data_IF_357559001967
#
_entry.id   IF_357559001967
#
_cell.length_a   1.000
_cell.length_b   1.000
_cell.length_c   1.000
_cell.angle_alpha   90.00
_cell.angle_beta   90.00
_cell.angle_gamma   90.00
#
_symmetry.space_group_name_H-M   'P 1'
#
loop_
_entity.id
_entity.type
_entity.pdbx_description
1 polymer ?
#
# COMPACT_ATOMS: atom_id res chain seq x y z
N UNK A 1 -5.55 15.16 -7.18
CA UNK A 1 -7.05 15.44 -6.47
C UNK A 1 -7.42 14.69 -7.43
N UNK A 2 -7.58 15.77 -8.95
CA UNK A 2 -8.80 14.91 -9.99
C UNK A 2 -9.01 13.75 -10.55
N UNK A 3 -7.63 12.93 -10.32
CA UNK A 3 -7.56 12.22 -11.22
C UNK A 3 -8.00 10.60 -10.00
N UNK A 4 -7.73 11.09 -8.78
CA UNK A 4 -8.17 10.05 -7.58
C UNK A 4 -9.82 9.96 -7.81
N UNK A 5 -10.65 11.03 -7.75
CA UNK A 5 -12.04 11.38 -7.96
C UNK A 5 -12.75 11.02 -9.48
N UNK A 6 -11.45 10.81 -10.42
CA UNK A 6 -12.33 10.17 -11.58
C UNK A 6 -12.22 8.46 -11.44
N UNK A 7 -11.13 8.18 -10.82
CA UNK A 7 -10.87 6.51 -10.27
C UNK A 7 -12.01 5.78 -9.30
N UNK A 8 -12.19 6.84 -8.41
CA UNK A 8 -13.54 6.67 -7.55
C UNK A 8 -14.54 6.33 -8.28
N UNK A 9 -15.39 7.19 -8.96
CA UNK A 9 -16.07 7.73 -9.92
C UNK A 9 -16.31 6.33 -10.95
N UNK A 10 -15.45 6.14 -11.63
CA UNK A 10 -14.98 5.11 -12.06
C UNK A 10 -15.56 3.76 -12.01
N UNK A 11 -14.99 3.09 -10.74
CA UNK A 11 -15.04 2.38 -10.30
C UNK A 11 -16.73 2.07 -9.47
N UNK A 12 -17.28 2.83 -8.48
CA UNK A 12 -18.68 2.84 -8.26
C UNK A 12 -19.20 3.23 -9.59
N UNK A 13 -19.13 3.19 -11.10
CA UNK A 13 -19.64 3.04 -11.88
C UNK A 13 -19.82 1.80 -12.47
N UNK A 14 -18.74 1.30 -12.10
CA UNK A 14 -18.38 -0.62 -12.50
C UNK A 14 -19.28 -1.26 -12.03
N UNK A 15 -19.53 -0.66 -10.50
CA UNK A 15 -19.95 -1.49 -9.24
C UNK A 15 -21.68 -1.54 -9.06
N UNK A 16 -22.20 0.28 -9.54
CA UNK A 16 -23.80 0.10 -10.23
C UNK A 16 -24.19 -0.26 -11.48
N UNK A 17 -22.99 -0.07 -12.53
CA UNK A 17 -23.80 -0.32 -13.44
C UNK A 17 -23.82 -2.24 -14.04
N UNK A 18 -22.59 -2.87 -14.14
CA UNK A 18 -22.22 -3.95 -13.91
C UNK A 18 -23.77 -5.10 -13.76
N UNK A 19 -23.82 -4.91 -12.95
CA UNK A 19 -25.22 -5.57 -12.04
C UNK A 19 -26.84 -5.11 -13.07
N UNK A 20 -26.80 -3.99 -13.68
CA UNK A 20 -27.40 -3.51 -14.50
C UNK A 20 -27.85 -3.90 -16.24
N UNK A 21 -26.49 -4.25 -16.19
CA UNK A 21 -26.14 -4.98 -17.39
C UNK A 21 -25.98 -6.32 -17.75
N UNK A 22 -25.51 -6.88 -16.49
CA UNK A 22 -25.50 -8.51 -16.34
C UNK A 22 -26.21 -9.42 -15.42
N UNK A 23 -27.19 -8.92 -14.98
CA UNK A 23 -28.04 -9.29 -13.55
C UNK A 23 -27.29 -9.31 -12.36
N UNK A 24 -28.46 -9.01 -11.07
CA UNK A 24 -27.65 -8.75 -9.77
C UNK A 24 -27.32 -10.31 -9.17
N UNK A 25 -27.57 -11.34 -10.01
CA UNK A 25 -27.20 -12.46 -9.68
C UNK A 25 -25.30 -12.12 -9.31
N UNK A 26 -24.96 -13.03 -8.44
CA UNK A 26 -23.06 -12.67 -8.29
C UNK A 26 -23.57 -11.55 -8.00
N UNK A 27 -24.06 -10.27 -7.42
CA UNK A 27 -23.48 -9.41 -6.57
C UNK A 27 -23.71 -9.63 -5.05
N UNK A 28 -22.22 -9.18 -4.46
CA UNK A 28 -21.82 -8.91 -2.88
C UNK A 28 -21.37 -8.08 -2.23
N UNK A 29 -22.15 -7.62 -1.53
CA UNK A 29 -22.08 -6.21 -0.73
C UNK A 29 -21.61 -6.70 0.91
N UNK A 30 -20.30 -6.46 1.23
CA UNK A 30 -19.76 -6.94 2.77
C UNK A 30 -19.37 -5.43 3.29
N UNK A 31 -19.20 -5.50 4.47
CA UNK A 31 -17.77 -4.22 5.12
C UNK A 31 -17.90 -5.06 6.61
N UNK A 32 -17.10 -3.44 7.35
CA UNK A 32 -16.60 -3.58 8.50
C UNK A 32 -16.45 -2.41 9.19
N UNK A 33 -17.21 -1.99 10.25
CA UNK A 33 -16.79 -0.99 10.91
C UNK A 33 -15.38 -1.02 11.92
N UNK A 34 -14.93 -0.62 11.75
CA UNK A 34 -13.49 -0.37 12.92
C UNK A 34 -13.27 0.51 13.79
N UNK A 35 -13.36 0.43 14.76
CA UNK A 35 -13.26 2.07 15.88
C UNK A 35 -12.33 1.71 17.04
N UNK A 36 -11.06 2.22 16.72
CA UNK A 36 -10.28 2.41 17.93
C UNK A 36 -10.23 3.58 18.38
N UNK A 37 -9.28 3.42 19.68
CA UNK A 37 -8.72 4.88 20.49
C UNK A 37 -7.96 4.24 21.61
N UNK A 38 -6.85 5.01 21.42
CA UNK A 38 -5.78 4.59 22.33
C UNK A 38 -5.42 6.08 23.32
N UNK A 39 -5.05 5.77 24.31
CA UNK A 39 -5.35 6.47 25.44
C UNK A 39 -3.35 6.36 26.51
N UNK A 40 -2.73 7.31 26.23
CA UNK A 40 -1.39 7.38 27.15
C UNK A 40 -1.56 7.35 28.43
N UNK A 41 -1.22 5.96 28.79
CA UNK A 41 -1.27 6.29 30.59
C UNK A 41 -0.25 7.00 31.59
N UNK A 42 0.58 7.74 31.20
CA UNK A 42 1.93 8.18 31.60
C UNK A 42 1.15 9.47 31.44
N UNK A 43 0.58 10.22 30.33
CA UNK A 43 0.60 11.78 29.66
C UNK A 43 -1.24 11.64 30.37
N UNK A 44 -2.19 10.97 30.49
CA UNK A 44 -3.62 11.04 30.47
C UNK A 44 -3.96 11.51 29.39
N UNK A 45 -3.82 11.84 27.87
CA UNK A 45 -3.87 12.58 26.65
C UNK A 45 -4.03 10.94 25.71
N UNK A 46 -5.08 11.46 25.09
CA UNK A 46 -5.44 10.47 23.91
C UNK A 46 -4.30 10.72 23.07
N UNK A 47 -3.63 9.48 22.18
CA UNK A 47 -2.76 9.39 21.65
C UNK A 47 -3.23 8.57 19.84
N UNK A 48 -4.46 8.03 19.80
CA UNK A 48 -4.79 7.74 18.39
C UNK A 48 -6.43 8.02 18.77
N UNK A 49 -6.92 8.20 17.34
CA UNK A 49 -8.15 7.79 17.37
C UNK A 49 -8.74 7.88 15.83
N UNK A 50 -9.03 6.32 15.56
CA UNK A 50 -9.50 5.69 14.11
C UNK A 50 -10.71 5.52 14.15
N UNK A 51 -11.53 6.26 13.15
CA UNK A 51 -12.98 5.57 12.46
C UNK A 51 -13.21 4.88 11.54
N UNK A 52 -13.62 3.39 11.37
CA UNK A 52 -13.14 3.69 9.72
C UNK A 52 -14.18 2.76 9.24
N UNK A 53 -15.44 3.28 8.11
CA UNK A 53 -16.01 2.36 7.67
C UNK A 53 -15.40 1.46 6.46
N UNK A 54 -15.72 0.22 5.82
CA UNK A 54 -15.08 0.15 4.64
C UNK A 54 -16.35 -0.71 4.03
N UNK A 55 -16.20 -0.35 2.77
CA UNK A 55 -17.32 -1.34 2.26
C UNK A 55 -16.71 -1.81 1.36
N UNK A 56 -16.93 -3.43 1.02
CA UNK A 56 -16.42 -4.49 0.24
C UNK A 56 -17.59 -5.00 -0.91
N UNK A 57 -18.07 -4.15 -1.94
CA UNK A 57 -18.05 -4.49 -2.76
C UNK A 57 -18.16 -5.73 -3.46
N UNK A 58 -18.34 -6.73 -4.52
CA UNK A 58 -17.91 -7.80 -5.51
C UNK A 58 -18.84 -8.30 -5.99
N UNK A 59 -18.60 -8.80 -7.26
CA UNK A 59 -19.75 -9.31 -8.51
C UNK A 59 -18.66 -10.72 -8.82
N UNK A 60 -19.33 -11.22 -8.98
CA UNK A 60 -18.85 -13.03 -9.96
C UNK A 60 -19.75 -12.83 -11.41
N UNK A 61 -19.11 -12.78 -12.38
CA UNK A 61 -20.11 -13.35 -13.41
C UNK A 61 -19.48 -14.37 -14.02
N UNK A 62 -20.27 -15.60 -13.53
CA UNK A 62 -20.02 -17.01 -13.63
C UNK A 62 -18.70 -17.23 -13.02
N UNK A 63 -18.52 -18.49 -13.78
CA UNK A 63 -16.45 -18.73 -12.95
C UNK A 63 -15.51 -17.63 -13.58
N UNK A 64 -15.40 -17.32 -14.58
CA UNK A 64 -14.32 -16.78 -15.41
C UNK A 64 -13.93 -15.29 -14.71
N UNK A 65 -14.92 -14.87 -14.36
CA UNK A 65 -14.69 -13.15 -14.39
C UNK A 65 -15.32 -12.60 -12.81
N UNK A 66 -14.33 -11.87 -11.99
CA UNK A 66 -14.60 -11.44 -10.68
C UNK A 66 -14.18 -10.41 -10.23
N UNK A 67 -14.98 -9.22 -9.94
CA UNK A 67 -14.46 -7.97 -10.04
C UNK A 67 -14.52 -7.71 -8.31
N UNK A 68 -13.71 -7.19 -7.42
CA UNK A 68 -13.66 -6.55 -6.41
C UNK A 68 -13.09 -5.47 -6.15
N UNK A 69 -14.25 -4.99 -5.34
CA UNK A 69 -13.77 -3.34 -4.75
C UNK A 69 -13.70 -2.89 -3.12
N UNK A 70 -12.63 -2.17 -2.76
CA UNK A 70 -13.20 -1.76 -1.10
C UNK A 70 -12.68 -0.48 -1.18
N UNK A 71 -13.72 0.19 -0.38
CA UNK A 71 -13.61 1.49 -0.35
C UNK A 71 -13.94 1.99 1.29
N UNK A 72 -12.39 2.97 1.75
CA UNK A 72 -12.93 3.70 3.21
C UNK A 72 -13.64 4.67 3.34
N UNK A 73 -14.13 4.82 4.10
CA UNK A 73 -14.40 6.02 4.72
C UNK A 73 -14.15 6.26 6.04
N UNK A 74 -13.45 6.80 6.12
CA UNK A 74 -12.09 7.10 7.65
C UNK A 74 -11.73 8.11 8.31
N UNK A 75 -11.90 8.75 9.38
CA UNK A 75 -11.36 9.80 10.34
C UNK A 75 -10.55 9.27 11.29
N UNK A 76 -9.47 10.06 11.22
CA UNK A 76 -8.01 9.57 11.70
C UNK A 76 -7.78 11.30 12.29
N UNK A 77 -8.09 11.13 13.85
CA UNK A 77 -7.02 12.00 14.79
C UNK A 77 -5.81 11.67 16.05
N UNK A 78 -4.91 12.13 15.75
CA UNK A 78 -3.64 11.41 16.53
C UNK A 78 -3.28 12.99 17.05
N UNK A 79 -2.34 12.90 18.59
CA UNK A 79 -1.87 13.66 18.79
C UNK A 79 -1.18 14.89 18.47
N UNK A 80 -0.64 14.44 17.17
CA UNK A 80 0.57 15.26 16.07
C UNK A 80 -0.33 15.02 14.82
N UNK A 81 -0.14 15.89 13.72
CA UNK A 81 -1.18 15.79 12.52
C UNK A 81 0.50 14.81 11.92
N UNK A 82 -0.12 14.18 10.88
CA UNK A 82 1.00 13.62 9.59
C UNK A 82 1.10 14.51 8.53
N UNK A 83 2.82 14.77 7.93
CA UNK A 83 3.03 15.39 7.28
C UNK A 83 1.71 15.39 5.82
N UNK A 84 1.40 13.92 5.86
CA UNK A 84 0.43 13.98 4.82
C UNK A 84 -0.66 13.38 5.46
N UNK A 85 -1.50 14.85 5.22
CA UNK A 85 -3.14 14.00 5.80
C UNK A 85 -3.73 12.79 5.39
N UNK A 86 -4.44 12.06 6.50
CA UNK A 86 -4.74 10.49 5.73
C UNK A 86 -6.52 11.32 4.89
N UNK A 87 -6.06 10.59 3.77
CA UNK A 87 -7.58 10.85 2.86
C UNK A 87 -8.65 10.40 3.53
N UNK A 88 -9.94 11.12 3.98
CA UNK A 88 -11.25 10.42 4.49
C UNK A 88 -11.77 9.73 3.75
N UNK A 89 -11.28 9.72 2.27
CA UNK A 89 -12.05 8.60 1.26
C UNK A 89 -11.24 8.03 0.65
N UNK A 90 -10.88 6.90 0.60
CA UNK A 90 -9.63 5.74 0.27
C UNK A 90 -10.33 5.09 -1.16
N UNK A 91 -9.89 4.39 -2.32
CA UNK A 91 -10.21 3.32 -2.72
C UNK A 91 -8.88 2.44 -2.84
N UNK A 92 -9.09 1.54 -1.55
CA UNK A 92 -8.24 0.73 -1.12
C UNK A 92 -8.32 -0.90 -2.20
N UNK A 93 -9.11 -1.15 -2.57
CA UNK A 93 -8.77 -2.20 -3.90
C UNK A 93 -9.73 -1.40 -4.84
N UNK A 94 -9.92 -2.17 -5.60
CA UNK A 94 -10.46 -2.28 -7.18
C UNK A 94 -9.78 -3.29 -8.64
N UNK A 95 -9.78 -4.01 -8.66
CA UNK A 95 -9.54 -5.46 -9.66
C UNK A 95 -10.62 -5.93 -10.05
N UNK A 96 -9.95 -6.69 -11.08
CA UNK A 96 -10.89 -7.70 -11.71
C UNK A 96 -9.67 -8.52 -12.02
N UNK A 97 -10.45 -10.36 -11.72
CA UNK A 97 -9.83 -11.42 -11.69
C UNK A 97 -10.87 -11.80 -12.88
N UNK A 98 -9.83 -12.08 -13.68
CA UNK A 98 -9.63 -12.70 -15.16
C UNK A 98 -9.06 -14.67 -15.28
N UNK A 99 -9.98 -15.44 -14.99
CA UNK A 99 -9.49 -16.69 -14.84
C UNK A 99 -9.56 -17.63 -15.76
N UNK A 100 -8.91 -18.37 -16.36
CA UNK A 100 -9.00 -19.17 -17.70
C UNK A 100 -9.90 -18.68 -19.11
N UNK A 101 -9.90 -17.46 -19.01
CA UNK A 101 -10.18 -16.45 -20.04
C UNK A 101 -9.62 -16.46 -21.63
N UNK A 102 -8.44 -16.22 -21.45
CA UNK A 102 -7.41 -16.17 -22.67
C UNK A 102 -6.70 -17.66 -22.99
N UNK A 103 -6.85 -18.21 -22.05
CA UNK A 103 -6.03 -19.99 -21.96
C UNK A 103 -6.75 -20.16 -20.67
N UNK A 104 -6.91 -21.76 -20.38
CA UNK A 104 -7.22 -22.67 -19.73
C UNK A 104 -6.50 -22.76 -18.32
N UNK A 105 -5.42 -22.51 -18.40
CA UNK A 105 -4.32 -22.58 -17.59
C UNK A 105 -3.78 -20.77 -17.42
N UNK A 106 -4.20 -19.91 -17.56
CA UNK A 106 -3.93 -18.85 -17.34
C UNK A 106 -5.15 -18.39 -16.73
N UNK A 107 -4.56 -17.50 -15.50
CA UNK A 107 -5.19 -16.59 -14.65
C UNK A 107 -4.72 -15.17 -14.46
N UNK A 108 -5.58 -13.51 -15.09
CA UNK A 108 -4.99 -12.68 -14.84
C UNK A 108 -5.65 -11.82 -13.77
N UNK A 109 -5.27 -11.20 -13.11
CA UNK A 109 -5.82 -9.96 -12.18
C UNK A 109 -5.04 -8.67 -12.50
N UNK A 110 -5.46 -7.65 -13.03
CA UNK A 110 -5.30 -6.59 -13.05
C UNK A 110 -6.66 -5.30 -12.24
N UNK A 111 -5.91 -4.29 -12.30
CA UNK A 111 -6.30 -3.13 -11.24
C UNK A 111 -5.56 -2.77 -9.87
N UNK A 112 -6.27 -2.30 -8.89
CA UNK A 112 -6.14 -1.91 -7.62
C UNK A 112 -5.61 -2.96 -6.63
N UNK A 113 -4.62 -3.36 -6.19
CA UNK A 113 -4.72 -4.69 -5.47
C UNK A 113 -3.77 -4.96 -4.63
N UNK A 114 -3.94 -5.80 -3.22
CA UNK A 114 -2.65 -5.90 -2.71
C UNK A 114 -2.33 -7.25 -2.71
N UNK A 115 -1.16 -7.71 -3.09
CA UNK A 115 -0.25 -8.70 -4.17
C UNK A 115 0.36 -9.36 -2.48
N UNK A 116 0.23 -10.18 -1.79
CA UNK A 116 1.31 -10.72 -0.16
C UNK A 116 2.08 -11.43 -1.43
N UNK A 117 3.41 -11.16 -1.37
CA UNK A 117 4.71 -11.39 -2.21
C UNK A 117 5.49 -12.41 -0.82
N UNK A 118 5.45 -13.51 -1.42
CA UNK A 118 6.43 -14.44 0.31
C UNK A 118 5.41 -14.92 0.89
N UNK A 119 6.29 -15.69 2.37
CA UNK A 119 5.29 -16.82 3.22
C UNK A 119 4.93 -16.46 4.66
N UNK A 120 5.71 -15.00 4.64
CA UNK A 120 5.84 -14.41 5.85
C UNK A 120 4.70 -13.93 6.52
N UNK A 121 4.14 -14.06 7.72
CA UNK A 121 2.93 -13.23 8.03
C UNK A 121 3.56 -11.59 8.52
N UNK A 122 2.81 -10.67 8.18
CA UNK A 122 3.08 -9.61 9.38
C UNK A 122 4.31 -8.71 8.62
N UNK A 123 5.56 -9.56 9.16
CA UNK A 123 6.83 -8.87 8.91
C UNK A 123 7.24 -9.88 7.44
N UNK A 124 7.31 -9.54 6.01
CA UNK A 124 8.00 -9.99 5.19
C UNK A 124 8.87 -9.13 4.40
N UNK A 125 9.81 -9.59 4.71
CA UNK A 125 11.18 -8.66 4.30
C UNK A 125 10.78 -8.71 2.39
N UNK A 126 10.32 -9.81 1.84
CA UNK A 126 10.32 -9.93 0.39
C UNK A 126 9.09 -9.73 -0.16
N UNK A 127 7.87 -9.09 0.66
CA UNK A 127 6.99 -8.45 0.32
C UNK A 127 6.98 -6.65 -0.44
N UNK A 128 8.04 -6.47 -1.53
CA UNK A 128 8.27 -5.41 -1.77
C UNK A 128 7.17 -4.87 -2.93
N UNK A 129 6.23 -5.44 -3.11
CA UNK A 129 5.10 -5.04 -4.45
C UNK A 129 4.59 -3.96 -4.40
N UNK A 130 3.78 -4.10 -2.70
CA UNK A 130 2.92 -3.02 -1.62
C UNK A 130 3.83 -2.13 -0.70
N UNK A 131 3.78 -1.04 -0.81
CA UNK A 131 4.09 0.03 -0.44
C UNK A 131 3.51 -0.20 1.70
N UNK A 132 4.17 -0.04 2.79
CA UNK A 132 3.84 -0.50 4.04
C UNK A 132 3.05 1.54 4.24
N UNK A 133 2.48 0.92 5.18
CA UNK A 133 1.47 2.18 5.83
C UNK A 133 2.01 2.46 7.33
N UNK A 134 3.16 3.17 7.66
CA UNK A 134 3.13 3.22 8.57
C UNK A 134 3.03 4.50 9.49
N UNK A 135 1.45 4.81 9.02
CA UNK A 135 0.72 6.23 9.70
C UNK A 135 0.46 5.58 11.03
N UNK A 136 0.21 4.56 11.40
CA UNK A 136 0.09 3.67 12.82
C UNK A 136 1.38 2.88 13.39
N UNK A 137 1.95 3.85 13.92
CA UNK A 137 3.70 3.00 14.47
C UNK A 137 3.24 1.27 15.14
N UNK A 138 2.07 1.26 15.95
CA UNK A 138 1.68 0.11 16.41
C UNK A 138 1.36 -1.15 15.21
N UNK A 139 0.66 -0.90 14.11
CA UNK A 139 0.75 -1.76 13.11
C UNK A 139 1.41 -1.59 12.04
N UNK A 140 2.40 -2.51 11.94
CA UNK A 140 3.40 -2.86 11.03
C UNK A 140 2.92 -3.82 10.05
N UNK A 141 1.54 -4.51 10.72
CA UNK A 141 0.88 -4.88 8.54
C UNK A 141 0.32 -4.63 7.90
N UNK A 142 0.10 -3.39 7.94
CA UNK A 142 -0.66 -2.82 7.04
C UNK A 142 0.22 -2.47 5.81
N UNK A 143 -0.52 -2.77 4.62
CA UNK A 143 0.27 -1.97 3.24
C UNK A 143 -0.92 -1.63 2.33
N UNK A 144 -0.32 -0.78 1.52
CA UNK A 144 -1.03 -0.11 0.28
C UNK A 144 -1.58 -0.96 -0.68
N UNK A 145 -3.24 -0.93 -1.27
CA UNK A 145 -2.74 -1.91 -2.53
C UNK A 145 -2.20 -0.72 -3.61
N UNK A 146 -1.69 -1.32 -4.88
CA UNK A 146 -0.90 -0.59 -6.02
C UNK A 146 -1.48 -0.88 -7.18
N UNK A 147 -1.62 -0.60 -7.76
CA UNK A 147 -2.19 -0.86 -9.55
C UNK A 147 -1.16 -1.36 -10.24
N UNK A 148 -1.64 -2.52 -10.43
CA UNK A 148 -0.65 -3.86 -10.75
C UNK A 148 -1.19 -5.19 -11.39
N UNK A 149 -0.42 -5.73 -12.55
CA UNK A 149 -0.99 -6.21 -13.20
C UNK A 149 0.06 -7.78 -12.47
N UNK A 150 -1.06 -8.89 -12.37
CA UNK A 150 -0.93 -10.13 -12.06
C UNK A 150 -1.11 -11.61 -12.80
N UNK A 151 -0.41 -12.06 -13.17
CA UNK A 151 -0.75 -12.99 -14.39
C UNK A 151 0.18 -14.61 -13.49
N UNK A 152 -0.69 -15.55 -13.87
CA UNK A 152 -0.57 -17.16 -13.22
C UNK A 152 -0.76 -18.14 -14.17
N UNK A 153 0.20 -18.99 -14.39
CA UNK A 153 0.45 -19.93 -15.66
C UNK A 153 0.41 -21.11 -15.01
N UNK A 154 -0.02 -22.12 -14.79
CA UNK A 154 -0.35 -23.51 -14.64
C UNK A 154 0.41 -23.77 -15.77
N UNK A 155 1.51 -24.96 -15.34
CA UNK A 155 2.42 -25.96 -16.30
C UNK A 155 2.81 -26.51 -15.70
N UNK A 156 2.54 -27.77 -16.07
CA UNK A 156 3.64 -29.52 -15.42
C UNK A 156 3.62 -29.51 -14.12
N UNK A 157 2.15 -29.05 -13.22
CA UNK A 157 2.58 -29.39 -11.66
C UNK A 157 3.24 -27.64 -11.53
N UNK A 158 3.64 -26.85 -12.02
CA UNK A 158 4.49 -25.57 -11.21
C UNK A 158 3.51 -24.41 -11.53
N UNK A 159 3.23 -23.32 -10.88
CA UNK A 159 2.36 -22.38 -11.23
C UNK A 159 3.99 -21.36 -11.21
N UNK A 160 3.91 -20.35 -12.40
CA UNK A 160 4.83 -19.37 -12.80
C UNK A 160 3.90 -18.09 -12.65
N UNK A 161 4.15 -17.56 -11.68
CA UNK A 161 3.47 -16.05 -11.42
C UNK A 161 4.19 -14.62 -11.66
N UNK A 162 3.89 -13.51 -12.74
CA UNK A 162 4.25 -12.57 -12.70
C UNK A 162 3.62 -11.35 -12.13
N UNK A 163 4.36 -10.36 -11.61
CA UNK A 163 3.33 -9.49 -11.81
C UNK A 163 4.45 -8.30 -11.75
N UNK A 164 4.13 -6.83 -12.32
CA UNK A 164 3.97 -5.49 -12.82
C UNK A 164 3.52 -4.25 -12.09
N UNK A 165 3.83 -3.56 -11.50
CA UNK A 165 3.38 -2.69 -11.15
C UNK A 165 3.94 -1.50 -11.77
N UNK A 166 2.96 -0.49 -12.58
CA UNK A 166 3.75 0.18 -13.40
C UNK A 166 4.16 1.95 -12.70
N UNK A 167 3.42 1.94 -11.64
CA UNK A 167 3.83 3.00 -10.85
C UNK A 167 4.49 2.75 -9.05
N UNK A 168 5.57 3.57 -8.86
CA UNK A 168 5.94 3.91 -7.71
C UNK A 168 4.69 4.56 -7.24
N UNK A 169 4.16 3.68 -5.81
CA UNK A 169 3.35 5.02 -4.77
C UNK A 169 4.62 4.61 -3.37
N UNK A 170 5.00 5.84 -3.08
CA UNK A 170 5.22 5.91 -1.19
C UNK A 170 4.36 5.19 -0.08
N UNK A 171 5.28 5.15 0.63
CA UNK A 171 4.81 4.48 2.07
C UNK A 171 4.63 5.44 2.46
N UNK A 172 3.26 5.29 3.88
CA UNK A 172 2.88 6.56 4.26
C UNK A 172 3.36 6.92 5.44
N UNK A 173 3.87 7.51 5.95
CA UNK A 173 4.96 7.68 7.24
C UNK A 173 4.22 8.33 8.37
N UNK A 174 4.85 7.93 9.31
CA UNK A 174 4.19 8.13 11.14
C UNK A 174 3.95 9.67 11.15
N UNK A 175 3.08 10.05 11.87
CA UNK A 175 3.50 11.29 12.45
C UNK A 175 4.15 11.94 12.69
N UNK A 176 4.71 13.53 12.70
CA UNK A 176 6.21 13.89 12.90
C UNK A 176 6.63 13.55 14.37
N UNK A 177 5.48 13.42 15.24
CA UNK A 177 5.91 13.02 16.46
C UNK A 177 6.89 11.77 16.79
N UNK A 178 7.30 11.12 15.62
CA UNK A 178 8.12 9.92 15.53
C UNK A 178 9.35 10.41 14.60
N UNK A 179 8.89 11.47 13.51
CA UNK A 179 10.28 11.91 13.04
C UNK A 179 11.80 11.41 13.78
N UNK A 180 12.09 12.03 15.41
CA UNK A 180 13.10 11.64 16.01
C UNK A 180 13.29 9.78 16.15
N UNK A 181 12.34 9.33 15.92
CA UNK A 181 12.69 7.77 15.91
C UNK A 181 13.29 7.30 15.07
N UNK A 182 12.77 7.45 14.05
CA UNK A 182 13.21 7.01 12.50
C UNK A 182 14.23 8.04 11.57
N UNK A 183 14.64 9.37 12.29
CA UNK A 183 15.37 10.29 11.16
C UNK A 183 16.31 10.64 12.77
N UNK A 184 17.24 10.04 13.39
CA UNK A 184 17.98 11.13 15.19
C UNK A 184 18.82 11.71 14.08
N UNK A 185 18.66 13.02 14.41
CA UNK A 185 19.23 14.03 14.56
C UNK A 185 21.07 13.90 14.52
N UNK A 186 21.16 13.91 13.40
CA UNK A 186 22.33 13.63 13.36
C UNK A 186 23.83 14.90 13.29
N UNK A 187 24.92 14.62 14.05
CA UNK A 187 25.64 16.13 14.77
C UNK A 187 26.01 16.20 13.30
N UNK A 188 26.12 17.33 13.12
CA UNK A 188 26.20 17.92 11.45
C UNK A 188 27.51 17.92 11.47
N UNK A 189 28.64 18.47 13.08
CA UNK A 189 30.23 18.07 13.03
C UNK A 189 30.60 16.89 14.15
N UNK A 190 31.06 16.28 13.38
CA UNK A 190 32.05 15.62 14.89
C UNK A 190 33.58 16.27 14.55
N UNK A 191 34.25 16.49 15.82
CA UNK A 191 35.70 16.23 15.40
C UNK A 191 36.07 15.33 16.59
N UNK A 192 37.38 14.67 15.57
CA UNK A 192 38.11 13.73 16.18
C UNK A 192 39.37 14.46 16.35
N UNK A 193 39.06 13.87 17.57
CA UNK A 193 40.99 14.22 18.50
C UNK A 193 42.14 13.00 17.43
N UNK A 194 43.03 13.19 17.40
CA UNK A 194 44.37 12.73 16.75
C UNK A 194 45.81 12.56 17.40
N UNK A 195 45.95 11.69 17.78
CA UNK A 195 47.82 11.72 18.17
C UNK A 195 48.71 12.91 17.84
N UNK A 196 49.15 13.32 18.79
CA UNK A 196 50.11 14.76 18.70
C UNK A 196 48.95 16.10 19.32
N UNK A 197 47.98 15.88 19.71
CA UNK A 197 46.77 17.18 20.02
C UNK A 197 45.85 17.74 19.06
N UNK A 198 46.40 17.25 17.85
CA UNK A 198 45.29 17.85 16.51
C UNK A 198 43.54 17.53 16.58
N UNK A 199 43.12 17.95 16.43
CA UNK A 199 41.51 18.19 16.17
C UNK A 199 41.11 18.16 14.52
N UNK A 200 40.49 16.94 14.22
CA UNK A 200 39.85 17.11 12.84
C UNK A 200 38.21 17.44 12.94
N UNK A 201 37.81 18.77 12.56
CA UNK A 201 36.56 18.74 12.67
C UNK A 201 35.65 18.19 11.12
N UNK A 202 35.04 17.10 11.09
CA UNK A 202 33.96 16.47 9.81
C UNK A 202 33.14 16.83 9.33
N UNK A 203 32.07 17.54 8.88
CA UNK A 203 31.28 17.71 8.66
C UNK A 203 30.71 16.56 8.26
N UNK A 204 29.63 15.88 9.15
CA UNK A 204 28.88 14.61 9.17
C UNK A 204 27.86 14.85 8.03
N UNK A 205 27.17 16.17 7.49
CA UNK A 205 26.06 16.29 6.93
C UNK A 205 26.60 15.51 5.40
N UNK A 206 25.10 14.78 5.23
CA UNK A 206 25.70 14.15 4.03
C UNK A 206 25.40 15.32 2.94
N UNK A 207 26.57 15.45 2.11
CA UNK A 207 26.79 16.42 1.28
C UNK A 207 25.96 16.52 0.04
N UNK A 208 24.54 15.83 -0.37
CA UNK A 208 23.49 15.38 -0.56
C UNK A 208 22.95 15.33 0.01
N UNK A 209 21.14 15.62 0.08
CA UNK A 209 20.32 15.28 0.61
C UNK A 209 19.03 14.91 -0.48
N UNK A 210 19.91 15.13 -1.28
CA UNK A 210 19.11 14.93 -2.92
C UNK A 210 18.49 13.69 -3.29
N UNK A 211 19.17 12.77 -3.20
CA UNK A 211 18.94 11.27 -3.24
C UNK A 211 17.47 10.69 -3.04
N UNK A 212 16.76 11.18 -1.85
CA UNK A 212 15.59 10.66 -1.31
C UNK A 212 14.15 11.57 -1.43
N UNK A 213 14.71 12.89 -2.11
CA UNK A 213 13.79 13.67 -2.29
C UNK A 213 12.94 13.58 -3.40
N UNK A 214 13.89 12.94 -4.68
CA UNK A 214 13.08 12.68 -6.12
C UNK A 214 11.94 11.42 -5.79
N UNK A 215 11.01 11.72 -5.45
CA UNK A 215 9.76 10.60 -6.14
C UNK A 215 10.13 10.06 -7.41
N UNK A 216 10.08 8.78 -7.33
CA UNK A 216 10.28 8.32 -8.85
C UNK A 216 8.81 9.04 -9.73
N UNK A 217 9.43 9.14 -11.06
CA UNK A 217 7.98 9.62 -11.63
C UNK A 217 7.58 8.53 -12.21
N UNK A 218 6.06 9.14 -13.10
CA UNK A 218 5.47 7.95 -13.68
C UNK A 218 5.59 7.83 -14.88
N UNK A 219 7.07 7.29 -14.92
CA UNK A 219 7.57 6.72 -15.77
C UNK A 219 8.02 5.25 -15.73
N UNK A 220 7.48 4.36 -16.61
CA UNK A 220 7.54 2.53 -17.22
C UNK A 220 8.55 2.37 -16.74
N UNK A 221 9.95 2.92 -16.63
CA UNK A 221 10.97 2.51 -15.80
C UNK A 221 11.54 2.31 -14.42
N UNK A 222 10.41 2.88 -13.86
CA UNK A 222 9.89 2.66 -12.56
C UNK A 222 9.22 2.21 -12.46
N UNK A 223 8.56 0.98 -12.60
CA UNK A 223 7.94 -0.04 -12.89
C UNK A 223 8.97 -1.11 -11.71
N UNK A 224 7.72 -1.63 -10.79
CA UNK A 224 8.35 -2.73 -10.08
C UNK A 224 7.99 -3.85 -10.65
N UNK A 225 8.50 -4.61 -10.72
CA UNK A 225 8.28 -6.00 -11.84
C UNK A 225 8.90 -7.48 -10.55
N UNK A 226 8.28 -8.42 -10.72
CA UNK A 226 8.55 -9.41 -9.99
C UNK A 226 8.09 -11.26 -10.40
N UNK A 227 8.77 -12.08 -10.69
CA UNK A 227 8.60 -13.30 -10.91
C UNK A 227 8.50 -14.75 -10.03
N UNK A 228 7.70 -15.33 -9.44
CA UNK A 228 8.16 -16.65 -8.83
C UNK A 228 7.34 -17.80 -9.46
N UNK A 229 8.32 -18.82 -8.98
CA UNK A 229 8.26 -19.98 -9.76
C UNK A 229 7.51 -21.13 -8.49
N UNK A 230 6.67 -21.63 -8.08
CA UNK A 230 6.11 -22.51 -6.97
C UNK A 230 5.54 -23.62 -7.94
N UNK A 231 6.37 -24.74 -7.19
CA UNK A 231 5.48 -26.38 -7.15
C UNK A 231 4.47 -26.49 -6.19
N UNK A 232 3.50 -26.75 -7.23
CA UNK A 232 2.09 -27.56 -6.38
C UNK A 232 1.84 -28.42 -6.03
#
# INVERSE_FOLDING_TARGET
MRNARIAILGVLSFVWFAPVAYGQEGLSVNGSLHLNDRVNLRRGKFQWQEYRLALKPSYEAGEKVKFRSEVWVRELRTAMPFETPANRLQLREAYLDLNGLLHSSIDIRIGRQRIAWGSADRLNPSDNLNPQEFEDFWDFGRHTPTNSLLAKWYVWGFTLEGVVTPWFEPSRLPDASWNAAFLPQMPTRRRFSMSGGFSVDVALQPLAHEWHTLRPRRHLSDATDGVRLQRN
#
